data_IF_480288870357
#
_entry.id   IF_480288870357
#
_cell.length_a   1.000
_cell.length_b   1.000
_cell.length_c   1.000
_cell.angle_alpha   90.00
_cell.angle_beta   90.00
_cell.angle_gamma   90.00
#
_symmetry.space_group_name_H-M   'P 1'
#
loop_
_entity.id
_entity.type
_entity.pdbx_description
1 polymer ?
#
# COMPACT_ATOMS: atom_id res chain seq x y z
N UNK A 1 21.14 11.00 5.27
CA UNK A 1 19.85 10.21 5.63
C UNK A 1 18.62 11.07 4.56
N UNK A 2 18.22 10.34 3.32
CA UNK A 2 17.30 10.90 2.19
C UNK A 2 16.06 10.16 2.33
N UNK A 3 14.90 10.82 2.45
CA UNK A 3 13.24 10.39 3.04
C UNK A 3 13.00 10.55 1.58
N UNK A 4 11.55 9.41 0.74
CA UNK A 4 11.66 9.62 -0.26
C UNK A 4 9.64 9.18 -0.18
N UNK A 5 9.28 9.86 -0.08
CA UNK A 5 7.39 10.31 -0.22
C UNK A 5 6.94 9.48 -1.34
N UNK A 6 6.40 8.32 -0.86
CA UNK A 6 5.75 7.24 -1.49
C UNK A 6 4.73 7.51 -2.01
N UNK A 7 3.71 8.40 -1.46
CA UNK A 7 2.22 8.26 -0.72
C UNK A 7 1.72 9.15 -2.35
N UNK A 8 0.70 8.95 -2.49
CA UNK A 8 -0.44 9.94 -3.19
C UNK A 8 -1.15 10.82 -2.22
N UNK A 9 -1.55 11.94 -2.94
CA UNK A 9 -2.10 12.99 -2.37
C UNK A 9 -3.60 12.98 -2.37
N UNK A 10 -4.20 12.69 -0.99
CA UNK A 10 -6.20 12.45 -1.02
C UNK A 10 -6.64 13.83 -1.63
N UNK A 11 -7.40 13.89 -2.30
CA UNK A 11 -8.22 15.41 -2.64
C UNK A 11 -9.74 14.86 -2.80
N UNK A 12 -10.72 15.98 -2.84
CA UNK A 12 -12.14 16.03 -3.42
C UNK A 12 -12.04 15.58 -4.71
N UNK A 13 -13.01 14.19 -4.86
CA UNK A 13 -13.23 13.88 -6.18
C UNK A 13 -11.99 13.59 -7.00
N UNK A 14 -11.19 12.74 -6.35
CA UNK A 14 -10.08 12.16 -7.09
C UNK A 14 -10.60 10.74 -7.70
N UNK A 15 -9.83 10.36 -8.68
CA UNK A 15 -10.26 8.82 -9.18
C UNK A 15 -10.17 7.61 -7.98
N UNK A 16 -11.12 7.11 -8.56
CA UNK A 16 -11.28 5.40 -7.36
C UNK A 16 -11.60 4.43 -8.73
N UNK A 17 -10.88 3.01 -7.62
CA UNK A 17 -11.30 2.05 -8.25
C UNK A 17 -12.75 1.92 -8.50
N UNK A 18 -12.98 1.28 -10.14
CA UNK A 18 -14.32 1.69 -10.79
C UNK A 18 -15.28 0.10 -9.67
N UNK A 19 -16.30 1.35 -9.21
CA UNK A 19 -16.97 0.85 -8.28
C UNK A 19 -17.27 1.28 -7.05
N UNK A 20 -16.13 1.50 -6.42
CA UNK A 20 -16.12 2.41 -5.42
C UNK A 20 -16.58 3.56 -4.93
N UNK A 21 -16.45 4.18 -3.55
CA UNK A 21 -17.17 5.05 -3.09
C UNK A 21 -16.52 6.34 -3.49
N UNK A 22 -17.09 7.41 -3.86
CA UNK A 22 -16.36 9.15 -4.45
C UNK A 22 -15.64 9.21 -2.88
N UNK A 23 -14.42 10.16 -3.11
CA UNK A 23 -13.34 10.59 -1.94
C UNK A 23 -14.71 12.39 -2.05
N UNK A 24 -15.09 12.69 -0.83
CA UNK A 24 -15.47 13.82 -0.29
C UNK A 24 -14.59 14.28 0.53
N UNK A 25 -14.39 15.76 0.65
CA UNK A 25 -13.33 16.50 1.37
C UNK A 25 -14.31 18.32 1.31
N UNK A 26 -14.82 18.20 2.76
CA UNK A 26 -15.88 19.34 2.57
C UNK A 26 -15.04 20.55 3.84
N UNK A 27 -14.66 21.32 3.54
CA UNK A 27 -14.44 22.23 4.34
C UNK A 27 -15.52 23.03 5.40
N UNK A 28 -15.33 22.25 6.54
CA UNK A 28 -16.86 22.62 7.36
C UNK A 28 -16.28 23.97 8.12
N UNK A 29 -15.08 24.26 8.91
CA UNK A 29 -14.96 25.37 9.79
C UNK A 29 -14.10 25.97 8.83
N UNK A 30 -14.15 27.44 9.18
CA UNK A 30 -12.78 28.65 8.17
C UNK A 30 -12.30 29.32 9.55
N UNK A 31 -11.30 29.90 9.05
CA UNK A 31 -10.29 30.48 9.64
C UNK A 31 -10.55 31.60 10.37
N UNK A 32 -11.00 32.35 9.28
CA UNK A 32 -11.66 34.18 9.30
C UNK A 32 -12.71 33.93 10.35
N UNK A 33 -13.83 32.84 10.45
CA UNK A 33 -15.16 32.70 11.06
C UNK A 33 -14.79 31.88 12.61
N UNK A 34 -14.37 30.86 12.79
CA UNK A 34 -14.28 29.81 13.95
C UNK A 34 -12.98 30.05 13.92
N UNK A 35 -11.73 30.56 14.04
CA UNK A 35 -10.46 31.00 14.38
C UNK A 35 -9.60 29.19 14.35
N UNK A 36 -10.14 28.63 13.56
CA UNK A 36 -9.68 27.36 13.16
C UNK A 36 -10.23 26.82 11.92
N UNK A 37 -9.77 25.77 11.05
CA UNK A 37 -10.03 25.00 10.21
C UNK A 37 -10.07 23.41 10.35
N UNK A 38 -11.40 23.25 9.96
CA UNK A 38 -11.71 21.72 10.14
C UNK A 38 -12.00 21.23 8.55
N UNK A 39 -12.01 20.14 8.44
CA UNK A 39 -12.25 19.27 6.97
C UNK A 39 -13.05 18.26 7.23
N UNK A 40 -14.16 17.92 6.88
CA UNK A 40 -15.07 16.31 7.30
C UNK A 40 -14.45 15.43 5.73
N UNK A 41 -14.24 14.15 6.30
CA UNK A 41 -13.43 13.18 5.12
C UNK A 41 -13.98 12.17 5.05
N UNK A 42 -14.78 11.98 3.94
CA UNK A 42 -15.41 10.65 3.67
C UNK A 42 -14.50 9.52 2.68
N UNK A 43 -13.72 8.89 3.27
CA UNK A 43 -12.89 8.25 2.28
C UNK A 43 -13.08 6.38 2.38
N UNK A 44 -13.27 5.39 1.16
CA UNK A 44 -12.85 4.18 1.22
C UNK A 44 -11.29 3.67 1.74
N UNK A 45 -11.28 2.96 2.60
CA UNK A 45 -10.06 2.50 3.09
C UNK A 45 -9.34 1.89 2.28
N UNK A 46 -9.21 1.88 0.66
CA UNK A 46 -8.57 1.71 -0.55
C UNK A 46 -8.49 2.76 -1.20
N UNK A 47 -8.30 3.92 -0.69
CA UNK A 47 -8.21 5.15 -1.37
C UNK A 47 -6.81 5.51 -1.44
N UNK A 48 -6.23 5.34 -2.62
CA UNK A 48 -5.05 6.04 -2.91
C UNK A 48 -3.64 5.24 -2.44
N UNK A 49 -2.75 5.69 -2.07
CA UNK A 49 -1.63 4.54 -1.27
C UNK A 49 -2.09 4.06 0.45
N UNK A 50 -2.31 3.00 -0.14
CA UNK A 50 -2.77 2.12 1.19
C UNK A 50 -2.23 0.87 1.32
N UNK A 51 -2.83 0.33 2.42
CA UNK A 51 -2.20 -1.09 2.71
C UNK A 51 -3.60 -2.38 3.21
N UNK A 52 -3.40 -3.43 2.26
CA UNK A 52 -4.67 -4.07 2.84
C UNK A 52 -4.34 -5.13 3.73
N UNK A 53 -5.30 -5.18 4.34
CA UNK A 53 -5.40 -6.77 5.72
C UNK A 53 -5.92 -7.72 4.61
N UNK A 54 -5.48 -9.13 5.55
CA UNK A 54 -6.19 -10.43 5.19
C UNK A 54 -7.44 -10.52 4.98
N UNK A 55 -8.48 -9.65 6.09
CA UNK A 55 -9.59 -9.86 5.65
C UNK A 55 -10.46 -9.00 4.56
N UNK A 56 -9.83 -8.53 3.50
CA UNK A 56 -10.27 -7.72 2.90
C UNK A 56 -10.61 -8.96 1.43
N UNK A 57 -9.62 -9.86 1.41
CA UNK A 57 -10.05 -11.00 0.13
C UNK A 57 -9.71 -12.78 1.08
N UNK A 58 -9.85 -12.62 2.76
CA UNK A 58 -10.13 -13.93 3.02
C UNK A 58 -11.43 -13.81 3.78
N UNK A 59 -12.41 -14.70 4.20
CA UNK A 59 -12.94 -14.29 5.09
C UNK A 59 -12.28 -14.64 6.69
N UNK A 60 -11.87 -15.05 6.84
CA UNK A 60 -10.88 -15.88 8.36
C UNK A 60 -9.80 -14.89 8.65
N UNK A 61 -9.37 -13.92 7.52
CA UNK A 61 -8.39 -12.69 7.58
C UNK A 61 -8.52 -11.84 8.70
N UNK A 62 -7.35 -11.48 8.70
CA UNK A 62 -7.37 -10.80 10.42
C UNK A 62 -6.96 -9.58 9.77
N UNK A 63 -7.88 -8.56 10.57
CA UNK A 63 -8.13 -7.39 10.16
C UNK A 63 -7.19 -6.15 10.58
N UNK A 64 -7.21 -4.68 9.43
CA UNK A 64 -5.74 -4.32 9.68
C UNK A 64 -5.48 -3.56 11.03
N UNK A 65 -6.30 -3.13 12.34
CA UNK A 65 -6.38 -3.30 13.41
C UNK A 65 -5.96 -4.21 14.41
N UNK A 66 -5.33 -5.29 14.39
CA UNK A 66 -4.98 -6.73 14.75
C UNK A 66 -3.62 -7.29 14.01
N UNK A 67 -3.44 -6.61 13.22
CA UNK A 67 -1.95 -6.68 12.52
C UNK A 67 -0.77 -6.17 13.13
N UNK A 68 0.44 -6.87 13.35
CA UNK A 68 1.33 -6.42 13.98
C UNK A 68 2.16 -4.73 13.05
N UNK A 69 2.82 -3.69 13.82
CA UNK A 69 3.03 -2.94 13.21
C UNK A 69 4.74 -3.39 12.31
N UNK A 70 5.18 -3.93 12.65
CA UNK A 70 6.18 -4.83 12.61
C UNK A 70 6.31 -5.53 10.87
N UNK A 71 4.69 -5.35 10.55
CA UNK A 71 4.71 -6.35 9.51
C UNK A 71 4.44 -5.18 8.00
N UNK A 72 4.40 -4.10 8.62
CA UNK A 72 4.34 -2.92 7.72
C UNK A 72 6.15 -2.48 6.80
N UNK A 73 7.15 -2.64 7.87
CA UNK A 73 8.39 -2.11 7.60
C UNK A 73 8.97 -3.30 7.75
N UNK A 74 9.77 -2.96 6.72
CA UNK A 74 10.78 -3.87 6.32
C UNK A 74 12.05 -3.45 5.30
N UNK A 75 13.22 -4.35 5.21
CA UNK A 75 14.07 -4.04 4.18
C UNK A 75 13.56 -4.19 3.10
N UNK A 76 13.15 -3.52 2.00
CA UNK A 76 12.63 -3.65 0.74
C UNK A 76 13.21 -3.64 -0.62
N UNK A 77 13.35 -4.46 -1.60
CA UNK A 77 14.05 -4.59 -3.14
C UNK A 77 13.24 -3.89 -3.81
N UNK A 78 13.67 -2.93 -4.58
CA UNK A 78 13.04 -2.42 -5.99
C UNK A 78 13.10 -3.81 -7.03
N UNK A 79 11.77 -4.46 -7.37
CA UNK A 79 12.83 -5.86 -8.45
C UNK A 79 11.41 -5.68 -9.58
N UNK A 80 11.70 -5.86 -10.58
CA UNK A 80 11.24 -6.83 -12.13
C UNK A 80 10.47 -7.88 -11.61
N UNK A 81 9.66 -8.19 -12.84
CA UNK A 81 8.35 -9.31 -12.72
C UNK A 81 9.88 -10.80 -12.99
N UNK A 82 10.81 -10.46 -14.07
CA UNK A 82 11.87 -11.44 -14.14
C UNK A 82 13.53 -11.85 -13.24
N UNK A 83 12.85 -10.48 -12.44
CA UNK A 83 14.26 -11.19 -11.49
C UNK A 83 14.46 -12.09 -10.83
N UNK A 84 15.14 -12.68 -10.05
CA UNK A 84 14.93 -13.81 -9.25
C UNK A 84 15.00 -13.03 -8.06
N UNK A 85 13.72 -13.61 -7.20
CA UNK A 85 13.30 -12.80 -5.63
C UNK A 85 14.23 -12.68 -4.85
N UNK A 86 14.63 -11.95 -3.65
CA UNK A 86 15.11 -12.32 -2.80
C UNK A 86 14.57 -12.86 -1.67
N UNK A 87 14.90 -13.65 -0.91
CA UNK A 87 14.09 -14.24 0.34
C UNK A 87 13.71 -12.83 1.56
N UNK A 88 12.95 -13.09 2.28
CA UNK A 88 12.27 -12.58 3.25
C UNK A 88 12.80 -11.07 3.26
N UNK A 89 12.51 -9.96 2.80
CA UNK A 89 12.45 -9.05 2.48
C UNK A 89 11.37 -7.93 1.91
N UNK A 90 10.73 -7.49 1.51
CA UNK A 90 10.21 -6.71 0.80
C UNK A 90 10.28 -6.56 -0.59
N UNK A 91 9.62 -6.39 -1.18
CA UNK A 91 9.05 -7.15 -2.75
C UNK A 91 8.64 -5.59 -3.34
N UNK A 92 9.36 -4.63 -3.44
CA UNK A 92 8.36 -3.22 -4.68
C UNK A 92 8.53 -3.29 -6.40
N UNK A 93 7.32 -3.29 -6.44
CA UNK A 93 6.89 -3.47 -8.42
C UNK A 93 6.83 -1.75 -8.55
N UNK A 94 7.30 -1.44 -9.28
CA UNK A 94 7.29 -0.26 -10.08
C UNK A 94 6.18 -0.24 -10.78
N UNK A 95 5.99 -0.69 -11.68
CA UNK A 95 5.62 -1.33 -13.11
C UNK A 95 5.33 -2.67 -13.23
N UNK A 96 4.82 -2.68 -14.94
CA UNK A 96 4.81 -4.26 -15.02
C UNK A 96 3.29 -4.87 -15.18
N UNK A 97 2.87 -5.56 -15.02
CA UNK A 97 1.98 -6.88 -14.88
C UNK A 97 1.89 -7.92 -14.16
N UNK A 98 1.46 -7.54 -13.14
CA UNK A 98 1.37 -8.85 -11.70
C UNK A 98 0.53 -9.54 -12.02
N UNK A 99 0.54 -10.60 -12.66
CA UNK A 99 -0.54 -11.79 -12.65
C UNK A 99 -0.50 -12.93 -12.25
N UNK A 100 -1.23 -13.75 -11.93
CA UNK A 100 -1.28 -14.82 -11.04
C UNK A 100 -0.24 -16.08 -11.67
N UNK A 101 -0.03 -15.94 -12.56
CA UNK A 101 1.60 -16.50 -13.07
C UNK A 101 2.94 -16.87 -11.98
N UNK A 102 3.08 -15.18 -11.20
CA UNK A 102 3.97 -14.40 -10.26
C UNK A 102 3.35 -15.65 -9.07
N UNK A 103 2.08 -15.94 -8.64
CA UNK A 103 2.36 -15.95 -7.40
C UNK A 103 3.45 -17.87 -6.53
N UNK A 104 3.23 -18.62 -7.63
CA UNK A 104 4.30 -19.26 -7.48
C UNK A 104 5.59 -18.37 -6.52
N UNK A 105 6.04 -17.85 -7.72
CA UNK A 105 7.58 -17.62 -7.32
C UNK A 105 7.74 -16.37 -6.60
N UNK A 106 6.60 -15.65 -5.93
CA UNK A 106 6.18 -14.57 -4.78
C UNK A 106 5.86 -15.89 -3.53
N UNK A 107 5.55 -16.68 -3.44
CA UNK A 107 5.45 -17.61 -2.29
C UNK A 107 6.59 -18.52 -2.02
N UNK A 108 7.44 -18.48 -2.67
CA UNK A 108 8.83 -19.13 -2.41
C UNK A 108 9.74 -18.36 -1.86
N UNK A 109 9.49 -16.78 -2.32
CA UNK A 109 10.42 -15.88 -1.76
C UNK A 109 10.33 -15.58 -0.09
N UNK A 110 8.87 -15.66 0.49
CA UNK A 110 8.56 -15.57 1.29
C UNK A 110 8.72 -13.81 1.77
N UNK A 111 7.83 -13.10 1.18
CA UNK A 111 8.50 -11.80 1.14
C UNK A 111 7.81 -11.18 2.67
N UNK A 112 8.07 -10.22 2.99
CA UNK A 112 8.04 -9.59 3.68
C UNK A 112 6.44 -8.83 3.67
N UNK A 113 6.45 -8.40 2.33
CA UNK A 113 5.03 -7.55 1.98
C UNK A 113 5.16 -7.66 0.37
N UNK A 114 4.26 -7.31 -0.44
CA UNK A 114 4.46 -7.07 -1.42
C UNK A 114 3.77 -5.47 -2.12
N UNK A 115 4.80 -4.59 -2.54
CA UNK A 115 4.73 -3.36 -3.14
C UNK A 115 3.95 -3.41 -4.34
N UNK A 116 3.68 -2.21 -4.60
CA UNK A 116 2.99 -2.42 -5.92
C UNK A 116 2.87 -1.07 -6.06
N UNK A 117 3.64 0.08 -7.51
CA UNK A 117 3.57 1.27 -7.92
C UNK A 117 1.74 1.31 -8.70
N UNK A 118 1.62 2.95 -8.34
CA UNK A 118 0.20 3.15 -9.19
C UNK A 118 0.65 3.17 -10.51
N UNK A 119 1.70 2.95 -11.31
CA UNK A 119 1.99 2.93 -12.62
C UNK A 119 1.93 1.30 -12.94
N UNK A 120 1.82 0.11 -12.23
CA UNK A 120 1.60 -1.24 -12.14
C UNK A 120 0.22 -1.75 -12.49
N UNK A 121 0.24 -2.93 -13.35
CA UNK A 121 -0.99 -3.89 -13.31
C UNK A 121 -1.37 -4.84 -12.41
N UNK A 122 -2.11 -4.80 -11.61
CA UNK A 122 -2.17 -5.65 -10.43
C UNK A 122 -3.57 -6.74 -10.71
N UNK A 123 -3.34 -8.27 -10.89
CA UNK A 123 -4.47 -8.71 -10.98
C UNK A 123 -4.97 -9.12 -9.52
N UNK A 124 -6.21 -8.86 -9.69
CA UNK A 124 -7.52 -9.48 -8.59
C UNK A 124 -6.93 -10.78 -8.05
N UNK A 125 -6.85 -11.66 -8.81
CA UNK A 125 -6.79 -13.06 -8.48
C UNK A 125 -5.24 -13.35 -7.70
N UNK A 126 -4.21 -12.64 -8.23
CA UNK A 126 -2.94 -12.62 -7.26
C UNK A 126 -2.91 -12.25 -6.46
N UNK A 127 -3.66 -10.90 -5.95
CA UNK A 127 -3.89 -10.50 -4.81
C UNK A 127 -4.51 -11.08 -3.97
N UNK A 128 -5.35 -11.84 -4.28
CA UNK A 128 -6.11 -12.28 -3.30
C UNK A 128 -5.66 -13.39 -2.93
N UNK A 129 -4.71 -14.40 -4.02
CA UNK A 129 -4.12 -15.62 -3.39
C UNK A 129 -2.88 -15.10 -2.55
N UNK A 130 -2.22 -13.59 -2.87
CA UNK A 130 -1.23 -13.55 -1.33
C UNK A 130 -1.71 -13.10 -0.79
N UNK A 131 -2.90 -11.99 -0.25
CA UNK A 131 -3.74 -11.87 1.25
C UNK A 131 -3.96 -13.45 1.77
N UNK A 132 -4.90 -14.44 1.14
CA UNK A 132 -5.15 -15.58 1.91
C UNK A 132 -3.75 -15.92 1.97
N UNK A 133 -2.41 -15.94 1.71
CA UNK A 133 -1.21 -17.00 2.12
C UNK A 133 -0.67 -15.89 3.14
N UNK A 134 -0.91 -15.17 3.85
CA UNK A 134 -0.37 -14.49 4.74
C UNK A 134 0.33 -13.34 4.41
N UNK A 135 0.90 -13.10 3.00
CA UNK A 135 1.62 -12.00 2.17
C UNK A 135 0.69 -10.54 2.26
N UNK A 136 1.04 -9.57 2.71
CA UNK A 136 0.51 -8.31 2.81
C UNK A 136 0.93 -7.85 1.67
N UNK A 137 -0.33 -7.28 1.01
CA UNK A 137 -0.07 -5.95 -0.08
C UNK A 137 -0.50 -4.80 0.23
N UNK A 138 0.42 -3.89 -0.33
CA UNK A 138 0.53 -2.23 -0.57
C UNK A 138 0.49 -1.39 -1.82
N UNK A 139 -0.03 -1.31 -2.14
CA UNK A 139 -0.61 -0.59 -3.60
C UNK A 139 -0.77 0.87 -3.57
N UNK A 140 -0.68 1.60 -4.92
CA UNK A 140 -0.81 2.68 -5.32
C UNK A 140 0.23 3.63 -4.83
N UNK A 141 1.78 3.00 -4.78
CA UNK A 141 2.96 4.18 -4.69
C UNK A 141 3.13 4.73 -5.94
N UNK A 142 3.78 6.29 -5.46
CA UNK A 142 4.09 6.77 -6.64
C UNK A 142 5.58 7.03 -5.82
N UNK A 143 6.33 7.54 -6.99
CA UNK A 143 7.64 8.19 -7.03
C UNK A 143 8.70 7.53 -6.99
N UNK A 144 8.13 5.90 -7.44
CA UNK A 144 8.92 4.61 -6.70
C UNK A 144 10.62 4.80 -8.05
N UNK A 145 10.55 5.84 -9.09
CA UNK A 145 11.96 5.80 -9.88
C UNK A 145 12.62 6.89 -9.00
N UNK A 146 12.32 7.46 -7.87
CA UNK A 146 13.47 7.67 -6.51
C UNK A 146 13.92 6.95 -5.88
N UNK A 147 13.52 5.38 -6.25
CA UNK A 147 13.78 4.65 -4.73
C UNK A 147 15.48 3.64 -5.78
N UNK A 148 16.31 3.19 -4.80
CA UNK A 148 17.81 2.60 -5.39
C UNK A 148 17.33 1.24 -6.55
N UNK A 149 17.98 1.26 -7.27
CA UNK A 149 17.84 -0.07 -8.57
C UNK A 149 19.20 -1.34 -7.11
N UNK A 150 18.55 -2.32 -7.41
CA UNK A 150 19.43 -3.34 -6.81
C UNK A 150 20.00 -2.89 -5.52
N UNK A 151 19.45 -2.11 -4.97
CA UNK A 151 19.82 -1.59 -3.39
C UNK A 151 18.73 -1.90 -2.25
N UNK A 152 19.24 -2.60 -1.29
CA UNK A 152 18.18 -2.84 -0.41
C UNK A 152 18.10 -1.08 0.38
N UNK A 153 16.63 -0.98 0.71
CA UNK A 153 16.43 0.20 1.44
C UNK A 153 15.41 -0.43 2.82
N UNK A 154 14.98 1.28 3.87
CA UNK A 154 14.04 0.88 4.83
C UNK A 154 12.74 1.57 4.30
N UNK A 155 11.83 0.48 4.22
CA UNK A 155 10.39 0.68 3.45
C UNK A 155 9.68 0.67 5.24
N UNK A 156 8.47 1.84 5.36
CA UNK A 156 7.91 2.07 6.07
C UNK A 156 5.96 2.44 5.47
N UNK A 157 5.52 1.60 5.64
CA UNK A 157 3.56 1.52 5.36
C UNK A 157 2.42 1.32 6.02
N UNK A 158 2.79 1.96 7.46
CA UNK A 158 2.01 1.43 8.30
C UNK A 158 0.76 2.11 7.95
N UNK A 159 0.07 1.13 8.13
CA UNK A 159 -1.65 1.90 8.39
C UNK A 159 -2.31 2.65 9.84
N UNK A 160 -3.41 3.17 9.43
CA UNK A 160 -4.48 3.67 10.72
C UNK A 160 -5.08 2.25 11.10
N UNK A 161 -4.93 2.49 12.41
CA UNK A 161 -5.55 1.26 13.12
C UNK A 161 -7.30 1.09 13.26
N UNK A 162 -8.02 1.07 11.58
CA UNK A 162 -8.84 0.83 11.57
C UNK A 162 -9.49 -0.15 12.38
N UNK A 163 -10.61 0.34 13.22
CA UNK A 163 -11.24 -1.02 14.15
C UNK A 163 -12.16 -1.71 13.15
N UNK A 164 -11.88 -3.20 12.86
CA UNK A 164 -12.66 -4.35 12.00
C UNK A 164 -12.17 -3.84 10.50
N UNK A 165 -10.96 -3.16 10.14
CA UNK A 165 -10.77 -2.76 9.02
C UNK A 165 -10.36 -3.73 8.20
N UNK A 166 -10.91 -3.90 6.55
CA UNK A 166 -10.10 -4.41 5.37
C UNK A 166 -9.39 -3.98 4.97
N UNK A 167 -8.73 -2.62 5.15
CA UNK A 167 -7.67 -1.75 4.44
C UNK A 167 -7.39 -0.04 5.15
N UNK A 168 -6.54 0.10 4.75
CA UNK A 168 -6.59 1.73 4.94
C UNK A 168 -5.63 2.28 4.30
N UNK A 169 -5.76 3.70 3.69
CA UNK A 169 -4.57 4.53 3.43
C UNK A 169 -3.59 4.82 4.12
N UNK A 170 -2.23 5.11 3.55
CA UNK A 170 -1.17 5.17 4.51
C UNK A 170 -0.18 6.56 3.80
N UNK A 171 0.59 6.28 4.72
CA UNK A 171 1.88 7.72 4.58
C UNK A 171 3.03 6.36 4.12
N UNK A 172 3.30 6.11 2.83
CA UNK A 172 4.17 5.27 2.52
C UNK A 172 5.33 6.07 2.53
N UNK A 173 6.54 5.72 3.05
CA UNK A 173 8.03 5.89 2.76
C UNK A 173 9.24 5.22 2.57
N UNK A 174 10.11 5.63 1.85
CA UNK A 174 11.45 5.08 2.26
C UNK A 174 12.13 6.01 2.70
N UNK A 175 13.70 5.16 3.64
CA UNK A 175 14.66 5.98 4.03
C UNK A 175 15.58 5.12 3.13
N UNK A 176 16.69 6.01 2.72
CA UNK A 176 18.26 5.31 2.10
C UNK A 176 19.02 6.20 2.56
N UNK A 177 19.93 5.50 2.71
CA UNK A 177 21.34 5.25 3.75
C UNK A 177 22.29 5.90 2.66
#
# INVERSE_FOLDING_TARGET
MKIIDLSQSIFDGMDVYPGDPEVHIQQIHNLDKEGWRLRYLQLSSHIGTHADAFAHMDENGTTIDNIPLEKYIGKTLLVKIDDEFPKNVGLAFKEDKLDLSLFGKLKEAEPLFVVVGNTAEFDVELERKLLQSGILTITDLVNMDELPQGKEFMFYGVPLKIKDGDGSPIRAFAILD
#
